data_IF_554954191391
#
_entry.id   IF_554954191391
#
_cell.length_a   1.000
_cell.length_b   1.000
_cell.length_c   1.000
_cell.angle_alpha   90.00
_cell.angle_beta   90.00
_cell.angle_gamma   90.00
#
_symmetry.space_group_name_H-M   'P 1'
#
loop_
_entity.id
_entity.type
_entity.pdbx_description
1 polymer ?
#
# COMPACT_ATOMS: atom_id res chain seq x y z
N UNK A 1 21.31 -41.63 -40.17
CA UNK A 1 22.16 -42.32 -39.01
C UNK A 1 22.03 -40.86 -38.33
N UNK A 2 21.46 -40.70 -37.41
CA UNK A 2 21.09 -39.50 -36.71
C UNK A 2 20.67 -40.16 -35.20
N UNK A 3 21.80 -39.65 -34.18
CA UNK A 3 22.01 -39.95 -32.80
C UNK A 3 21.17 -38.80 -32.03
N UNK A 4 20.54 -39.66 -30.88
CA UNK A 4 19.73 -38.96 -30.33
C UNK A 4 20.32 -38.46 -28.62
N UNK A 5 21.14 -37.66 -28.23
CA UNK A 5 21.80 -37.59 -26.87
C UNK A 5 20.78 -36.94 -26.74
N UNK A 6 19.73 -37.63 -25.15
CA UNK A 6 19.08 -37.18 -23.91
C UNK A 6 20.16 -37.24 -23.32
N UNK A 7 19.90 -35.92 -22.56
CA UNK A 7 20.53 -35.43 -21.03
C UNK A 7 19.72 -35.81 -20.41
N UNK A 8 20.15 -36.73 -19.18
CA UNK A 8 19.54 -37.42 -17.98
C UNK A 8 20.32 -36.03 -16.49
N UNK A 9 19.46 -35.29 -16.54
CA UNK A 9 19.84 -34.66 -15.14
C UNK A 9 19.61 -34.89 -14.01
N UNK A 10 20.65 -35.69 -13.23
CA UNK A 10 20.76 -36.28 -11.69
C UNK A 10 21.10 -35.34 -11.36
N UNK A 11 19.79 -34.48 -10.88
CA UNK A 11 19.42 -34.02 -9.85
C UNK A 11 19.50 -34.04 -8.25
N UNK A 12 20.59 -33.72 -7.01
CA UNK A 12 20.28 -34.39 -6.31
C UNK A 12 18.90 -34.53 -5.51
N UNK A 13 18.58 -35.42 -4.65
CA UNK A 13 17.65 -36.53 -3.83
C UNK A 13 17.48 -35.47 -2.76
N UNK A 14 17.03 -34.08 -3.24
CA UNK A 14 16.70 -33.38 -2.01
C UNK A 14 15.12 -32.80 -2.19
N UNK A 15 14.45 -33.25 -1.11
CA UNK A 15 12.85 -33.14 -1.59
C UNK A 15 12.24 -31.92 -1.70
N UNK A 16 11.27 -32.29 -3.14
CA UNK A 16 10.51 -30.85 -3.94
C UNK A 16 9.57 -30.55 -2.70
N UNK A 17 9.52 -30.72 -1.71
CA UNK A 17 8.70 -30.53 -0.46
C UNK A 17 9.15 -29.10 -0.16
N UNK A 18 10.52 -29.03 0.03
CA UNK A 18 11.26 -27.45 0.61
C UNK A 18 11.22 -25.98 -0.36
N UNK A 19 11.18 -26.08 -1.17
CA UNK A 19 11.01 -24.91 -2.55
C UNK A 19 9.21 -24.34 -3.44
N UNK A 20 8.63 -24.27 -2.19
CA UNK A 20 7.06 -24.00 -2.75
C UNK A 20 6.61 -23.37 -0.92
N UNK A 21 7.39 -22.66 -0.19
CA UNK A 21 6.66 -22.49 0.98
C UNK A 21 7.56 -20.77 1.04
N UNK A 22 8.00 -20.34 0.33
CA UNK A 22 7.89 -18.42 0.77
C UNK A 22 6.41 -18.02 -0.04
N UNK A 23 5.24 -18.42 0.74
CA UNK A 23 4.19 -18.09 0.36
C UNK A 23 4.53 -15.88 0.02
N UNK A 24 4.56 -15.84 -1.06
CA UNK A 24 3.76 -14.37 -1.40
C UNK A 24 2.99 -14.12 0.40
N UNK A 25 4.05 -13.14 0.89
CA UNK A 25 3.21 -12.32 1.69
C UNK A 25 1.62 -11.74 1.53
N UNK A 26 0.52 -11.88 1.57
CA UNK A 26 -0.30 -11.30 0.60
C UNK A 26 -0.17 -9.90 1.42
N UNK A 27 1.03 -8.87 0.53
CA UNK A 27 1.13 -7.40 0.58
C UNK A 27 -0.50 -7.04 1.59
N UNK A 28 -0.17 -6.50 2.53
CA UNK A 28 -1.14 -6.26 3.72
C UNK A 28 -1.56 -4.79 2.69
N UNK A 29 -2.35 -5.01 1.52
CA UNK A 29 -3.22 -3.98 0.46
C UNK A 29 -4.87 -3.45 1.37
N UNK A 30 -4.98 -4.34 2.42
CA UNK A 30 -6.05 -4.15 3.30
C UNK A 30 -6.17 -2.25 3.78
N UNK A 31 -4.49 -1.93 4.36
CA UNK A 31 -4.51 -0.57 4.50
C UNK A 31 -4.51 0.22 2.94
N UNK A 32 -4.71 0.03 2.05
CA UNK A 32 -4.46 1.05 0.88
C UNK A 32 -5.88 1.72 0.63
N UNK A 33 -5.78 2.97 1.61
CA UNK A 33 -6.55 4.40 1.10
C UNK A 33 -7.87 4.18 1.95
N UNK A 34 -8.36 4.75 3.06
CA UNK A 34 -9.43 5.38 3.33
C UNK A 34 -10.11 5.91 2.43
N UNK A 35 -11.33 6.57 2.55
CA UNK A 35 -11.94 7.62 1.69
C UNK A 35 -12.50 8.62 2.48
N UNK A 36 -12.68 9.81 2.30
CA UNK A 36 -13.28 10.90 2.69
C UNK A 36 -14.73 10.60 2.00
N UNK A 37 -15.88 10.93 3.25
CA UNK A 37 -17.49 10.69 2.70
C UNK A 37 -17.54 11.48 1.08
N UNK A 38 -16.90 12.76 1.22
CA UNK A 38 -16.74 13.23 -0.10
C UNK A 38 -16.33 12.55 -1.36
N UNK A 39 -14.75 12.36 -0.84
CA UNK A 39 -14.01 11.36 -2.09
C UNK A 39 -14.87 10.41 -2.85
N UNK A 40 -15.64 9.36 -2.20
CA UNK A 40 -16.82 8.32 -2.00
C UNK A 40 -17.41 9.11 -2.88
N UNK A 41 -18.24 9.57 -2.49
CA UNK A 41 -19.57 10.41 -3.47
C UNK A 41 -18.99 10.84 -4.72
N UNK A 42 -18.09 11.07 -4.97
CA UNK A 42 -17.23 11.55 -6.12
C UNK A 42 -17.01 10.28 -7.04
N UNK A 43 -16.82 9.27 -6.75
CA UNK A 43 -16.14 8.20 -7.49
C UNK A 43 -17.52 7.35 -7.15
N UNK A 44 -18.56 7.56 -6.50
CA UNK A 44 -19.51 6.49 -6.93
C UNK A 44 -20.74 7.11 -8.29
N UNK A 45 -20.97 8.84 -8.34
CA UNK A 45 -21.32 8.89 -9.10
C UNK A 45 -21.12 8.03 -10.85
N UNK A 46 -19.96 7.85 -10.96
CA UNK A 46 -19.44 6.96 -11.96
C UNK A 46 -20.06 5.55 -12.66
N UNK A 47 -20.62 4.96 -10.90
CA UNK A 47 -20.97 3.90 -11.04
C UNK A 47 -22.30 4.34 -11.09
N UNK A 48 -23.39 4.31 -11.99
CA UNK A 48 -24.66 4.34 -12.20
C UNK A 48 -25.47 3.39 -12.20
N UNK A 49 -25.08 1.96 -12.15
CA UNK A 49 -25.71 0.61 -11.73
C UNK A 49 -25.01 0.31 -10.51
N UNK A 50 -24.93 0.12 -9.78
CA UNK A 50 -24.76 0.14 -7.86
C UNK A 50 -25.66 -0.37 -7.50
N UNK A 51 -25.99 -1.11 -7.05
CA UNK A 51 -27.35 -1.22 -6.23
C UNK A 51 -26.90 -0.67 -4.77
N UNK A 52 -28.15 0.03 -4.11
CA UNK A 52 -28.11 0.80 -2.61
C UNK A 52 -27.06 -0.05 -1.90
N UNK A 53 -27.49 -1.40 -1.69
CA UNK A 53 -27.23 -2.07 -0.98
C UNK A 53 -25.63 -2.61 -1.29
N UNK A 54 -24.87 -2.56 -2.22
CA UNK A 54 -23.54 -2.48 -3.22
C UNK A 54 -23.03 -0.70 -2.32
N UNK A 55 -23.64 0.05 -2.43
CA UNK A 55 -23.32 1.70 -2.57
C UNK A 55 -23.02 1.67 -0.89
N UNK A 56 -23.94 1.24 -0.13
CA UNK A 56 -23.55 1.12 1.46
C UNK A 56 -23.17 0.43 1.67
N UNK A 57 -22.38 -0.83 1.39
CA UNK A 57 -21.31 -1.98 1.62
C UNK A 57 -19.96 -1.33 1.50
N UNK A 58 -20.29 -0.82 0.41
CA UNK A 58 -18.40 0.18 -0.17
C UNK A 58 -18.44 0.88 1.09
N UNK A 59 -19.33 1.75 1.37
CA UNK A 59 -19.17 3.01 2.01
C UNK A 59 -18.89 2.89 3.56
N UNK A 60 -19.43 1.52 4.02
CA UNK A 60 -18.95 0.91 5.56
C UNK A 60 -17.84 0.50 5.36
N UNK A 61 -16.85 -0.35 4.05
CA UNK A 61 -15.97 -0.26 4.04
C UNK A 61 -14.91 0.40 3.91
N UNK A 62 -14.95 1.75 3.15
CA UNK A 62 -13.68 2.89 2.61
C UNK A 62 -13.97 3.76 3.42
N UNK A 63 -15.40 4.22 3.63
CA UNK A 63 -15.35 5.11 4.07
C UNK A 63 -15.26 5.32 6.24
N UNK A 64 -15.81 4.21 6.55
CA UNK A 64 -15.41 3.63 8.19
C UNK A 64 -14.50 3.25 8.23
N UNK A 65 -13.77 2.04 7.56
CA UNK A 65 -12.85 1.52 7.57
C UNK A 65 -13.55 -0.16 8.36
N UNK A 66 -14.44 -0.42 8.29
CA UNK A 66 -15.42 -1.31 8.47
C UNK A 66 -14.81 -2.77 7.88
N UNK A 67 -14.70 -4.19 8.62
CA UNK A 67 -13.97 -5.37 7.88
C UNK A 67 -14.61 -5.39 6.33
N UNK A 68 -13.90 -5.57 5.51
CA UNK A 68 -14.43 -6.05 4.21
C UNK A 68 -15.29 -7.91 4.50
N UNK A 69 -14.63 -8.59 5.26
CA UNK A 69 -15.07 -9.75 5.70
C UNK A 69 -16.87 -9.65 6.36
N UNK A 70 -16.33 -8.56 7.48
CA UNK A 70 -18.11 -8.40 8.25
C UNK A 70 -19.08 -8.03 7.81
N UNK A 71 -18.91 -6.78 6.92
CA UNK A 71 -19.83 -6.39 5.99
C UNK A 71 -20.05 -7.08 5.04
N UNK A 72 -19.87 -7.88 4.44
CA UNK A 72 -19.97 -8.70 3.49
C UNK A 72 -21.04 -10.00 4.23
N UNK A 73 -20.91 -10.46 5.49
CA UNK A 73 -21.36 -11.46 5.74
C UNK A 73 -22.47 -10.53 6.88
N UNK A 74 -22.89 -9.73 7.04
CA UNK A 74 -23.75 -8.84 7.93
C UNK A 74 -24.58 -7.97 6.66
N UNK A 75 -24.25 -8.44 5.21
CA UNK A 75 -25.18 -7.46 4.12
C UNK A 75 -25.14 -9.35 3.51
N UNK A 76 -25.29 -9.79 3.74
CA UNK A 76 -25.60 -11.54 2.93
C UNK A 76 -24.57 -11.01 1.17
N UNK A 77 -23.80 -10.50 1.20
CA UNK A 77 -23.00 -10.09 0.02
C UNK A 77 -21.70 -11.17 -0.10
N UNK A 78 -21.33 -11.45 -1.93
CA UNK A 78 -20.61 -12.40 -2.11
C UNK A 78 -19.42 -11.46 -1.76
N UNK A 79 -18.19 -11.54 -0.70
CA UNK A 79 -16.92 -10.97 -0.84
C UNK A 79 -16.05 -10.66 -1.40
N UNK A 80 -15.63 -11.77 -2.66
CA UNK A 80 -15.17 -11.55 -3.75
C UNK A 80 -16.27 -10.17 -4.83
N UNK A 81 -17.53 -9.93 -5.03
CA UNK A 81 -17.85 -8.96 -5.56
C UNK A 81 -17.82 -7.29 -4.99
N UNK A 82 -18.04 -7.58 -3.64
CA UNK A 82 -17.74 -6.70 -2.93
C UNK A 82 -16.25 -5.85 -3.04
N UNK A 83 -15.36 -6.98 -3.14
CA UNK A 83 -13.98 -6.47 -3.27
C UNK A 83 -13.27 -5.75 -5.00
N UNK A 84 -14.05 -6.43 -5.52
CA UNK A 84 -14.09 -6.21 -7.10
C UNK A 84 -14.47 -4.91 -6.97
N UNK A 85 -16.08 -4.40 -6.51
CA UNK A 85 -16.71 -3.18 -6.63
C UNK A 85 -15.68 -2.48 -5.80
N UNK A 86 -15.17 -2.40 -4.92
CA UNK A 86 -14.17 -1.14 -4.03
C UNK A 86 -13.10 -0.61 -4.63
N UNK A 87 -12.43 -2.30 -5.45
CA UNK A 87 -11.05 -1.53 -6.44
C UNK A 87 -11.87 -0.66 -7.33
N UNK A 88 -12.65 -1.17 -8.09
CA UNK A 88 -13.31 -0.33 -9.34
C UNK A 88 -13.38 1.28 -8.48
N UNK A 89 -14.02 1.58 -7.58
CA UNK A 89 -14.19 2.35 -7.24
C UNK A 89 -12.94 3.66 -6.52
N UNK A 90 -11.64 2.78 -6.13
CA UNK A 90 -10.55 3.48 -6.03
C UNK A 90 -9.91 3.53 -7.22
N UNK A 91 -10.29 2.83 -8.34
CA UNK A 91 -9.45 3.05 -9.51
C UNK A 91 -10.10 4.36 -10.03
N UNK A 92 -11.44 4.44 -10.09
CA UNK A 92 -12.51 5.69 -10.28
C UNK A 92 -11.84 7.04 -9.68
N UNK A 93 -11.70 6.91 -8.54
CA UNK A 93 -11.36 7.75 -7.44
C UNK A 93 -9.67 8.51 -7.97
N UNK A 94 -8.70 7.37 -8.15
CA UNK A 94 -7.45 7.73 -8.64
C UNK A 94 -7.43 8.37 -10.15
N UNK A 95 -8.26 7.79 -11.26
CA UNK A 95 -7.95 8.34 -12.14
C UNK A 95 -8.75 9.64 -12.00
N UNK A 96 -9.59 10.24 -11.39
CA UNK A 96 -9.70 11.59 -11.21
C UNK A 96 -9.06 12.03 -10.58
N UNK A 97 -8.42 12.13 -9.68
CA UNK A 97 -7.01 12.12 -9.42
C UNK A 97 -6.02 12.96 -10.19
N UNK A 98 -6.10 12.09 -11.08
CA UNK A 98 -4.37 11.93 -12.18
C UNK A 98 -5.44 12.98 -13.21
N UNK A 99 -6.58 13.46 -13.32
CA UNK A 99 -7.26 14.11 -14.48
C UNK A 99 -6.98 15.77 -13.67
N UNK A 100 -6.98 15.87 -12.35
CA UNK A 100 -6.72 17.07 -11.54
C UNK A 100 -5.17 17.27 -11.17
N UNK A 101 -4.55 16.52 -12.14
CA UNK A 101 -2.88 16.84 -12.11
C UNK A 101 -1.71 16.24 -11.59
N UNK A 102 -2.47 15.05 -10.59
CA UNK A 102 -2.04 14.14 -9.73
C UNK A 102 -1.75 12.73 -10.08
N UNK A 103 -0.45 12.65 -11.10
CA UNK A 103 -0.34 10.93 -11.34
C UNK A 103 -0.02 9.97 -10.55
N UNK A 104 -0.28 9.02 -10.77
CA UNK A 104 -0.53 7.81 -10.10
C UNK A 104 0.17 6.94 -10.77
N UNK A 105 1.31 6.93 -11.05
CA UNK A 105 2.33 5.90 -11.60
C UNK A 105 2.49 4.67 -10.87
N UNK A 106 1.03 3.36 -11.12
CA UNK A 106 1.51 2.39 -10.69
C UNK A 106 3.21 1.92 -11.96
N UNK A 107 3.93 2.14 -11.73
CA UNK A 107 4.86 2.52 -12.80
C UNK A 107 5.74 0.66 -12.35
N UNK A 108 5.93 -0.44 -13.02
CA UNK A 108 6.90 -1.44 -12.87
C UNK A 108 8.41 -0.79 -12.71
N UNK A 109 8.75 -0.46 -11.68
CA UNK A 109 10.14 0.52 -11.16
C UNK A 109 11.03 -0.68 -11.42
N UNK A 110 11.95 -0.54 -12.61
CA UNK A 110 13.08 -1.82 -12.02
C UNK A 110 13.80 -1.87 -10.89
N UNK A 111 14.32 -3.07 -10.15
CA UNK A 111 14.42 -2.84 -8.79
C UNK A 111 15.32 -1.82 -8.04
N UNK A 112 16.89 -1.69 -8.93
CA UNK A 112 17.37 -0.62 -8.29
C UNK A 112 16.99 0.71 -8.01
N UNK A 113 16.19 0.99 -9.03
CA UNK A 113 14.97 2.81 -8.62
C UNK A 113 14.59 2.51 -7.99
N UNK A 114 13.69 1.30 -7.29
CA UNK A 114 12.79 1.35 -6.07
C UNK A 114 13.91 1.16 -5.00
N UNK A 115 14.94 0.48 -5.29
CA UNK A 115 15.99 0.13 -3.91
C UNK A 115 16.69 2.10 -3.79
N UNK A 116 16.79 2.95 -4.77
CA UNK A 116 17.13 4.41 -4.25
C UNK A 116 16.06 5.24 -3.33
N UNK A 117 14.87 4.73 -4.33
CA UNK A 117 13.77 5.54 -3.56
C UNK A 117 13.66 5.04 -2.22
N UNK A 118 13.43 3.11 -1.61
CA UNK A 118 13.59 3.57 -0.42
C UNK A 118 14.79 3.97 0.57
N UNK A 119 16.00 3.66 -0.15
CA UNK A 119 17.11 4.83 0.45
C UNK A 119 17.08 5.64 1.32
N UNK A 120 16.22 6.81 -0.17
CA UNK A 120 15.60 7.94 -0.21
C UNK A 120 15.18 8.38 1.36
N UNK A 121 13.90 7.71 1.23
CA UNK A 121 12.83 7.53 2.17
C UNK A 121 13.52 7.48 3.65
N UNK A 122 14.42 6.21 3.54
CA UNK A 122 15.32 5.66 4.99
C UNK A 122 16.27 6.79 5.80
N UNK A 123 16.79 7.60 4.62
CA UNK A 123 17.92 8.54 5.11
C UNK A 123 17.14 9.52 4.73
N UNK A 124 16.66 10.04 4.79
CA UNK A 124 15.21 11.26 5.27
C UNK A 124 14.68 11.30 6.56
N UNK A 125 14.27 10.25 6.71
CA UNK A 125 13.58 10.29 8.39
C UNK A 125 14.82 10.00 9.30
N UNK A 126 16.07 9.71 9.06
CA UNK A 126 17.06 9.36 9.90
C UNK A 126 17.44 10.93 10.09
N UNK A 127 18.01 11.54 9.05
CA UNK A 127 18.02 12.76 9.39
C UNK A 127 17.11 13.95 10.00
N UNK A 128 15.71 13.40 9.85
CA UNK A 128 15.33 14.06 10.36
C UNK A 128 14.82 13.67 11.84
N UNK A 129 15.28 12.53 12.60
CA UNK A 129 15.24 11.99 13.83
C UNK A 129 16.13 13.00 14.69
N UNK A 130 17.72 12.75 13.75
CA UNK A 130 18.91 13.49 14.08
C UNK A 130 18.68 14.89 14.27
N UNK A 131 17.86 15.42 13.45
CA UNK A 131 17.36 16.84 13.60
C UNK A 131 16.84 17.45 14.96
N UNK A 132 15.83 16.34 15.07
CA UNK A 132 14.72 16.53 16.16
C UNK A 132 15.84 16.37 17.67
N UNK A 133 16.36 15.24 17.58
CA UNK A 133 17.00 15.15 18.66
C UNK A 133 18.37 16.31 19.28
N UNK A 134 18.92 17.12 17.99
CA UNK A 134 19.69 18.02 18.41
C UNK A 134 19.12 18.85 18.78
N UNK A 135 17.41 19.09 18.29
CA UNK A 135 16.56 20.48 18.73
C UNK A 135 16.26 19.77 20.38
N UNK A 136 16.36 18.63 20.48
CA UNK A 136 15.90 18.64 22.17
C UNK A 136 16.62 18.65 23.06
N UNK A 137 18.23 18.43 22.71
CA UNK A 137 19.47 18.82 23.09
C UNK A 137 19.63 20.10 23.00
N UNK A 138 19.54 20.96 22.14
CA UNK A 138 19.83 22.37 22.48
C UNK A 138 18.51 23.28 23.56
N UNK A 139 17.53 22.56 23.41
CA UNK A 139 15.89 22.86 24.38
C UNK A 139 16.50 22.92 25.77
N UNK A 140 17.67 21.72 26.24
CA UNK A 140 17.56 21.16 27.44
C UNK A 140 19.18 21.55 28.38
N UNK A 141 19.87 22.87 26.87
CA UNK A 141 20.73 23.86 27.75
C UNK A 141 19.95 24.37 28.68
N UNK A 142 20.56 24.95 29.71
CA UNK A 142 20.53 25.97 30.55
C UNK A 142 20.66 27.13 30.25
N UNK A 143 19.85 27.88 30.23
CA UNK A 143 20.30 29.39 29.77
C UNK A 143 22.03 30.05 30.91
N UNK A 144 23.05 29.66 30.26
CA UNK A 144 23.90 30.07 30.21
C UNK A 144 23.94 31.70 29.80
N UNK A 145 23.83 32.34 31.09
CA UNK A 145 23.65 33.83 30.59
C UNK A 145 25.66 33.90 30.29
N UNK A 146 25.79 34.96 28.92
CA UNK A 146 27.12 35.29 28.80
C UNK A 146 27.64 36.37 30.19
N UNK A 147 28.67 35.47 30.93
CA UNK A 147 29.48 36.58 31.83
C UNK A 147 30.27 36.77 31.28
N UNK A 148 30.21 38.65 31.14
CA UNK A 148 30.79 39.43 31.23
C UNK A 148 32.09 39.21 31.73
N UNK A 149 33.26 39.19 31.08
CA UNK A 149 34.46 39.39 31.80
C UNK A 149 35.10 40.57 31.71
N UNK A 150 35.81 41.58 32.75
CA UNK A 150 36.51 42.54 32.87
C UNK A 150 38.13 42.18 32.47
#
# INVERSE_FOLDING_TARGET
MTENYIWECKGPKGTLESMVTETLKPTNQEDKLKLTTHQFDIAVVEMPRLSEKMREAMWRVVVNGDSQREVAVSMDLYQNHLNTNINNLRAIYLAKVEENGFVSREMLVPVHLAQAIEDIEVSTTRHLLEYQQIQRKLKQQPDSEPEQSD
#
